data_IF_933183754699
#
_entry.id   IF_933183754699
#
_cell.length_a   1.000
_cell.length_b   1.000
_cell.length_c   1.000
_cell.angle_alpha   90.00
_cell.angle_beta   90.00
_cell.angle_gamma   90.00
#
_symmetry.space_group_name_H-M   'P 1'
#
loop_
_entity.id
_entity.type
_entity.pdbx_description
1 polymer ?
#
# COMPACT_ATOMS: atom_id res chain seq x y z
N UNK A 1 -0.67 28.58 -34.57
CA UNK A 1 -0.48 27.23 -35.01
C UNK A 1 0.79 26.35 -33.72
N UNK A 2 1.59 26.91 -33.26
CA UNK A 2 3.02 26.55 -32.43
C UNK A 2 2.09 26.35 -30.96
N UNK A 3 1.29 27.58 -30.45
CA UNK A 3 0.46 27.40 -29.28
C UNK A 3 -0.80 26.34 -28.86
N UNK A 4 -1.62 26.08 -30.33
CA UNK A 4 -2.66 24.90 -30.09
C UNK A 4 -1.86 23.22 -29.92
N UNK A 5 -0.46 23.79 -30.56
CA UNK A 5 0.48 21.95 -30.51
C UNK A 5 0.71 21.80 -29.01
N UNK A 6 1.22 23.15 -28.60
CA UNK A 6 1.75 22.83 -27.14
C UNK A 6 0.65 22.38 -26.03
N UNK A 7 -0.46 22.90 -26.23
CA UNK A 7 -1.51 22.73 -25.22
C UNK A 7 -2.07 21.66 -25.69
N UNK A 8 -1.74 20.86 -26.91
CA UNK A 8 -2.54 19.06 -27.20
C UNK A 8 -1.26 18.21 -26.29
N UNK A 9 -0.32 18.67 -26.92
CA UNK A 9 1.05 17.67 -26.19
C UNK A 9 1.06 17.56 -24.66
N UNK A 10 0.68 19.08 -23.85
CA UNK A 10 0.12 18.98 -22.41
C UNK A 10 -1.08 17.96 -21.91
N UNK A 11 -1.84 18.37 -22.93
CA UNK A 11 -3.11 17.77 -22.52
C UNK A 11 -2.88 16.18 -22.43
N UNK A 12 -2.19 15.71 -23.46
CA UNK A 12 -1.90 14.21 -24.12
C UNK A 12 -1.13 13.89 -23.17
N UNK A 13 0.34 14.45 -22.18
CA UNK A 13 1.20 14.25 -21.17
C UNK A 13 0.42 14.25 -19.82
N UNK A 14 -0.89 15.24 -19.97
CA UNK A 14 -1.51 15.30 -18.24
C UNK A 14 -2.63 13.88 -18.20
N UNK A 15 -2.93 12.89 -19.46
CA UNK A 15 -3.93 12.12 -19.69
C UNK A 15 -2.65 10.30 -19.87
N UNK A 16 -2.09 10.40 -19.76
CA UNK A 16 -0.65 9.53 -19.83
C UNK A 16 -0.83 9.15 -18.04
N UNK A 17 -0.12 10.47 -17.25
CA UNK A 17 -0.04 10.66 -16.03
C UNK A 17 -1.12 10.44 -15.12
N UNK A 18 -2.73 10.21 -15.22
CA UNK A 18 -3.38 9.98 -14.40
C UNK A 18 -3.82 7.93 -15.00
N UNK A 19 -3.27 7.73 -15.98
CA UNK A 19 -3.51 6.32 -16.25
C UNK A 19 -2.44 5.49 -15.86
N UNK A 20 -1.14 5.93 -14.63
CA UNK A 20 0.02 5.26 -14.12
C UNK A 20 -0.94 5.50 -12.57
N UNK A 21 -2.38 5.09 -12.29
CA UNK A 21 -3.02 4.85 -11.02
C UNK A 21 -4.05 3.85 -11.10
N UNK A 22 -3.74 2.48 -11.94
CA UNK A 22 -4.32 1.58 -12.02
C UNK A 22 -3.55 0.59 -10.84
N UNK A 23 -4.90 0.16 -10.03
CA UNK A 23 -5.15 -0.15 -9.03
C UNK A 23 -4.88 -2.01 -9.65
N UNK A 24 -3.90 -1.89 -8.23
CA UNK A 24 -3.46 -3.65 -8.28
C UNK A 24 -4.82 -3.93 -8.29
N UNK A 25 -4.71 -5.51 -9.19
CA UNK A 25 -6.05 -6.17 -8.72
C UNK A 25 -5.49 -6.66 -7.81
N UNK A 26 -6.84 -7.07 -6.63
CA UNK A 26 -6.30 -8.00 -5.25
C UNK A 26 -7.11 -9.68 -6.02
N UNK A 27 -5.87 -10.07 -5.95
CA UNK A 27 -6.08 -11.48 -6.24
C UNK A 27 -7.04 -11.93 -7.15
N UNK A 28 -6.41 -12.34 -8.38
CA UNK A 28 -7.11 -13.16 -9.33
C UNK A 28 -6.39 -12.99 -10.58
N UNK A 29 -5.00 -12.89 -10.80
CA UNK A 29 -4.47 -13.21 -11.66
C UNK A 29 -4.09 -14.91 -11.58
N UNK A 30 -4.52 -15.97 -12.70
CA UNK A 30 -3.73 -16.91 -12.97
C UNK A 30 -2.57 -17.09 -12.75
N UNK A 31 -1.59 -16.94 -11.47
CA UNK A 31 -0.31 -17.82 -11.11
C UNK A 31 0.04 -19.18 -12.25
N UNK A 32 0.48 -18.77 -13.15
CA UNK A 32 0.75 -20.34 -13.79
C UNK A 32 1.86 -20.54 -12.51
N UNK A 33 1.27 -22.21 -12.34
CA UNK A 33 2.53 -22.63 -11.24
C UNK A 33 3.98 -22.83 -12.03
N UNK A 34 4.80 -21.88 -12.91
CA UNK A 34 5.96 -21.51 -13.21
C UNK A 34 6.50 -20.40 -12.53
N UNK A 35 5.77 -19.36 -12.53
CA UNK A 35 6.45 -18.24 -12.16
C UNK A 35 6.17 -17.90 -10.40
N UNK A 36 7.45 -18.08 -9.97
CA UNK A 36 7.95 -17.78 -8.46
C UNK A 36 6.92 -16.97 -7.89
N UNK A 37 6.42 -17.04 -6.64
CA UNK A 37 5.93 -16.01 -5.68
C UNK A 37 6.89 -15.96 -4.42
N UNK A 38 6.78 -14.44 -4.39
CA UNK A 38 7.47 -13.79 -3.39
C UNK A 38 6.60 -12.96 -2.44
N UNK A 39 6.82 -13.80 -1.22
CA UNK A 39 5.99 -12.38 0.15
C UNK A 39 6.74 -11.92 0.75
N UNK A 40 6.69 -10.55 0.55
CA UNK A 40 7.61 -9.41 1.38
C UNK A 40 6.14 -9.11 2.42
N UNK A 41 6.52 -9.41 3.35
CA UNK A 41 6.27 -9.09 4.64
C UNK A 41 6.49 -8.24 6.07
N UNK A 42 5.79 -7.58 6.77
CA UNK A 42 6.31 -6.59 7.77
C UNK A 42 5.40 -7.11 8.74
N UNK A 43 6.05 -6.80 10.25
CA UNK A 43 5.33 -7.39 11.36
C UNK A 43 5.76 -6.09 12.76
N UNK A 44 5.04 -5.73 13.38
CA UNK A 44 5.43 -5.26 14.40
C UNK A 44 6.39 -3.72 13.85
N UNK A 45 5.75 -3.05 13.40
CA UNK A 45 6.46 -2.30 12.37
C UNK A 45 6.26 -0.57 13.21
N UNK A 46 5.78 -0.46 13.99
CA UNK A 46 5.67 0.61 15.02
C UNK A 46 5.13 1.68 14.53
N UNK A 47 4.69 2.18 13.36
CA UNK A 47 4.74 3.65 12.36
C UNK A 47 6.20 3.66 12.05
N UNK A 48 6.99 3.18 12.02
CA UNK A 48 8.58 2.72 10.94
C UNK A 48 8.32 3.49 9.82
N UNK A 49 7.54 4.40 9.59
CA UNK A 49 6.94 4.79 8.24
C UNK A 49 8.35 5.31 6.72
N UNK A 50 9.64 4.97 7.71
CA UNK A 50 10.46 5.26 6.48
C UNK A 50 10.55 3.47 6.13
N UNK A 51 10.18 2.39 6.61
CA UNK A 51 10.45 1.21 6.32
C UNK A 51 9.64 1.07 4.65
N UNK A 52 8.17 1.37 4.34
CA UNK A 52 7.55 1.63 3.41
C UNK A 52 7.97 1.59 2.08
N UNK A 53 8.76 2.71 1.73
CA UNK A 53 9.92 2.81 0.81
C UNK A 53 10.53 1.75 0.72
N UNK A 54 11.12 0.99 1.62
CA UNK A 54 11.96 -0.06 1.20
C UNK A 54 10.60 -1.50 1.34
N UNK A 55 9.88 -1.41 1.51
CA UNK A 55 8.86 -2.61 1.02
C UNK A 55 8.43 -2.37 -0.60
N UNK A 56 8.01 -0.95 -1.19
CA UNK A 56 7.50 -0.90 -2.23
C UNK A 56 8.82 -1.11 -3.58
N UNK A 57 9.92 -0.61 -3.30
CA UNK A 57 10.90 -1.19 -3.63
C UNK A 57 11.34 -2.47 -3.69
N UNK A 58 11.34 -2.92 -2.71
CA UNK A 58 11.47 -4.66 -3.02
C UNK A 58 10.37 -5.01 -3.92
N UNK A 59 9.10 -5.02 -3.67
CA UNK A 59 8.14 -5.74 -4.06
C UNK A 59 7.93 -5.40 -5.61
N UNK A 60 8.93 -4.24 -6.21
CA UNK A 60 8.61 -3.70 -7.98
C UNK A 60 10.10 -4.11 -8.33
N UNK A 61 11.21 -4.25 -7.41
CA UNK A 61 12.07 -5.26 -7.74
C UNK A 61 11.88 -6.58 -8.43
N UNK A 62 11.02 -7.36 -7.24
CA UNK A 62 11.13 -8.58 -7.76
C UNK A 62 9.63 -9.02 -8.75
N UNK A 63 9.03 -8.31 -9.18
CA UNK A 63 7.85 -8.20 -10.28
C UNK A 63 8.36 -7.96 -11.16
N UNK A 64 9.40 -7.01 -11.14
CA UNK A 64 9.99 -6.54 -12.10
C UNK A 64 10.93 -7.98 -12.94
N UNK A 65 11.32 -8.93 -12.18
CA UNK A 65 11.73 -9.83 -11.92
C UNK A 65 10.83 -11.26 -13.05
N UNK A 66 9.79 -10.70 -12.96
CA UNK A 66 8.95 -11.77 -13.05
C UNK A 66 8.10 -12.75 -12.12
N UNK A 67 8.22 -12.33 -10.64
CA UNK A 67 7.56 -13.32 -9.90
C UNK A 67 6.53 -12.68 -9.73
N UNK A 68 5.21 -13.52 -8.84
CA UNK A 68 4.22 -12.71 -8.53
C UNK A 68 4.42 -12.41 -7.01
N UNK A 69 3.86 -11.55 -6.43
CA UNK A 69 4.51 -10.28 -5.42
C UNK A 69 3.38 -10.43 -4.28
N UNK A 70 3.27 -11.07 -3.28
CA UNK A 70 2.56 -10.91 -2.04
C UNK A 70 3.01 -9.72 -1.07
N UNK A 71 2.43 -8.58 -0.87
CA UNK A 71 3.17 -7.92 0.23
C UNK A 71 1.79 -7.58 1.30
N UNK A 72 2.37 -8.36 2.39
CA UNK A 72 1.47 -8.52 4.40
C UNK A 72 1.80 -7.95 4.81
N UNK A 73 1.25 -7.38 5.84
CA UNK A 73 1.70 -6.95 7.64
C UNK A 73 0.76 -8.00 8.22
N UNK A 74 1.65 -8.23 9.27
CA UNK A 74 1.21 -8.95 10.59
C UNK A 74 0.71 -8.11 11.71
N UNK A 75 0.70 -6.99 11.82
CA UNK A 75 0.08 -6.12 12.80
C UNK A 75 0.68 -4.84 12.98
N UNK A 76 0.12 -4.55 14.24
CA UNK A 76 0.97 -3.60 15.36
C UNK A 76 2.06 -2.55 14.75
N UNK A 77 0.87 -1.77 13.51
CA UNK A 77 1.42 -0.81 12.37
C UNK A 77 1.03 0.78 13.12
N UNK A 78 -0.13 0.85 14.54
CA UNK A 78 -1.05 1.79 14.42
C UNK A 78 0.20 2.86 15.28
N UNK A 79 0.81 2.27 15.61
CA UNK A 79 1.98 2.74 17.00
C UNK A 79 3.11 3.24 17.24
N UNK A 80 3.68 4.08 17.61
CA UNK A 80 5.02 4.45 18.10
C UNK A 80 5.87 5.35 17.37
N UNK A 81 6.27 5.71 16.04
CA UNK A 81 6.60 6.86 15.05
C UNK A 81 5.11 7.76 16.15
N UNK A 82 5.89 9.41 16.15
CA UNK A 82 5.15 10.65 16.76
C UNK A 82 4.05 10.71 15.41
N UNK A 83 4.58 10.65 13.68
CA UNK A 83 3.76 11.06 12.80
C UNK A 83 2.50 10.19 12.81
N UNK A 84 2.60 8.65 13.01
CA UNK A 84 1.72 7.48 13.29
C UNK A 84 0.89 8.53 14.14
N UNK A 85 1.25 8.15 15.80
CA UNK A 85 0.57 8.69 16.89
C UNK A 85 -0.09 9.92 16.81
N UNK A 86 0.34 11.17 16.24
CA UNK A 86 -0.59 12.14 16.24
C UNK A 86 -1.78 11.76 14.85
N UNK A 87 -1.56 11.01 14.21
CA UNK A 87 -3.19 10.40 13.48
C UNK A 87 -3.95 9.24 13.74
N UNK A 88 -3.31 9.15 15.34
CA UNK A 88 -4.08 7.85 15.41
C UNK A 88 -3.79 6.85 14.99
N UNK A 89 -2.93 6.61 13.66
CA UNK A 89 -2.42 5.10 13.04
C UNK A 89 -3.08 5.19 11.37
N UNK A 90 -4.32 6.65 11.44
CA UNK A 90 -4.24 7.05 10.05
C UNK A 90 -3.16 6.88 8.56
N UNK A 91 -2.24 7.85 9.69
CA UNK A 91 -1.00 7.58 8.17
C UNK A 91 -0.38 6.69 8.30
N UNK A 92 -0.47 5.59 9.14
CA UNK A 92 0.62 4.30 8.70
C UNK A 92 -0.59 3.51 7.27
N UNK A 93 -2.11 3.30 7.66
CA UNK A 93 -2.97 3.28 6.66
C UNK A 93 -2.97 3.45 5.11
N UNK A 94 -2.33 4.96 4.81
CA UNK A 94 -2.44 5.92 3.90
C UNK A 94 -0.95 5.40 3.06
N UNK A 95 0.42 5.01 4.33
CA UNK A 95 1.39 4.58 3.52
C UNK A 95 1.29 2.99 2.92
N UNK A 96 0.19 1.91 3.43
CA UNK A 96 -0.14 0.80 3.53
C UNK A 96 -0.90 1.24 1.89
N UNK A 97 -1.45 1.54 1.96
CA UNK A 97 -2.58 2.32 0.27
C UNK A 97 -1.49 2.41 -0.24
N UNK A 98 -0.47 3.32 -0.25
CA UNK A 98 0.34 3.94 -1.20
C UNK A 98 1.23 2.56 -1.80
N UNK A 99 1.78 1.61 -1.08
CA UNK A 99 2.84 0.73 -1.26
C UNK A 99 1.84 -0.12 -1.94
N UNK A 100 0.58 -0.28 -1.63
CA UNK A 100 0.06 -1.54 -2.45
C UNK A 100 -0.46 -2.80 -1.58
N UNK A 101 -0.64 -3.34 0.16
CA UNK A 101 -0.28 -4.04 0.79
C UNK A 101 -1.70 -5.10 -0.34
N UNK A 102 -1.30 -6.15 -0.23
CA UNK A 102 -2.25 -7.25 -0.43
C UNK A 102 -3.02 -7.76 0.97
N UNK A 103 -2.79 -7.76 1.83
CA UNK A 103 -3.75 -7.63 3.13
C UNK A 103 -3.11 -7.46 5.06
N UNK A 104 -3.49 -6.95 5.24
CA UNK A 104 -3.06 -7.09 6.81
C UNK A 104 -3.67 -7.56 7.59
N UNK A 105 -2.90 -7.74 8.79
CA UNK A 105 -4.40 -8.43 9.80
C UNK A 105 -3.50 -7.09 11.23
N UNK A 106 -4.53 -7.35 12.07
CA UNK A 106 -4.72 -6.64 13.11
C UNK A 106 -3.71 -7.15 13.86
N UNK A 107 -2.62 -6.65 15.22
CA UNK A 107 -2.42 -6.73 16.10
C UNK A 107 -2.65 -6.12 17.09
N UNK A 108 -2.61 -5.58 18.77
CA UNK A 108 -3.12 -5.46 19.61
C UNK A 108 -3.19 -3.71 19.32
N UNK A 109 -2.11 -3.40 18.74
CA UNK A 109 -1.84 -1.80 18.90
C UNK A 109 -2.84 -0.81 18.06
N UNK A 110 -3.12 -1.93 17.24
CA UNK A 110 -4.65 -1.29 16.69
C UNK A 110 -5.70 -0.89 17.09
N UNK A 111 -5.83 -0.96 18.51
CA UNK A 111 -6.72 -0.84 19.68
C UNK A 111 -6.45 0.25 20.39
N UNK A 112 -5.38 0.54 20.29
CA UNK A 112 -4.70 1.74 21.61
C UNK A 112 -5.43 2.97 21.37
N UNK A 113 -5.99 3.39 20.46
CA UNK A 113 -6.71 4.64 19.67
C UNK A 113 -7.86 4.25 19.85
N UNK A 114 -8.85 3.35 20.87
CA UNK A 114 -10.53 2.87 20.48
C UNK A 114 -10.97 2.51 19.70
N UNK A 115 -11.74 1.76 19.70
CA UNK A 115 -12.82 0.58 18.20
C UNK A 115 -13.03 1.66 17.27
N UNK A 116 -13.56 2.89 17.56
CA UNK A 116 -14.04 3.68 16.41
C UNK A 116 -12.98 4.38 15.86
N UNK A 117 -11.88 4.56 16.28
CA UNK A 117 -10.99 5.26 15.56
C UNK A 117 -10.29 3.83 14.42
N UNK A 118 -10.18 2.81 14.86
CA UNK A 118 -10.04 1.69 14.49
C UNK A 118 -10.84 1.38 13.07
N UNK A 119 -12.10 1.26 13.51
CA UNK A 119 -13.39 1.48 12.52
C UNK A 119 -13.21 2.61 11.12
N UNK A 120 -12.82 3.59 11.97
CA UNK A 120 -12.36 4.60 10.93
C UNK A 120 -11.46 4.50 10.10
N UNK A 121 -10.20 4.02 10.84
CA UNK A 121 -8.78 3.80 9.67
C UNK A 121 -9.24 2.50 8.92
N UNK A 122 -9.52 1.02 9.39
CA UNK A 122 -10.17 0.28 8.55
C UNK A 122 -11.08 0.69 6.99
N UNK A 123 -11.97 1.69 7.51
CA UNK A 123 -12.74 2.11 6.57
C UNK A 123 -12.25 2.69 5.69
N UNK A 124 -11.16 3.55 5.53
CA UNK A 124 -9.86 4.14 4.88
C UNK A 124 -9.12 3.39 4.20
N UNK A 125 -8.96 2.34 4.44
CA UNK A 125 -7.87 1.19 4.06
C UNK A 125 -8.33 0.95 2.96
N UNK A 126 -7.40 0.93 1.55
CA UNK A 126 -7.98 -0.01 0.27
C UNK A 126 -7.25 -1.11 0.34
N UNK A 127 -6.76 -2.19 1.25
CA UNK A 127 -6.21 -3.33 1.63
C UNK A 127 -7.05 -4.20 2.32
N UNK A 128 -7.45 -4.97 2.27
CA UNK A 128 -8.22 -6.04 2.83
C UNK A 128 -7.85 -6.42 4.26
N UNK A 129 -8.58 -6.34 5.12
CA UNK A 129 -8.20 -6.15 6.70
C UNK A 129 -8.44 -7.13 7.42
N UNK A 130 -8.11 -8.37 8.02
CA UNK A 130 -8.14 -9.76 8.38
C UNK A 130 -8.01 -9.22 9.77
N UNK A 131 -9.10 -10.07 10.49
CA UNK A 131 -8.92 -10.89 11.96
C UNK A 131 -9.58 -11.47 11.99
N UNK A 132 -8.92 -12.59 13.04
CA UNK A 132 -9.13 -14.17 12.95
C UNK A 132 -9.63 -14.40 14.71
#
# INVERSE_FOLDING_TARGET
MKKKLLSLLLAVAMVISLAACEKKPVMGKDATATEPVVIVHTNDVHGAIQGYAKVAALADKYEAEGAYVLVLDAGDFSQGDPAVNVSEGATAIEMMNMVGYDAVALGNHEFDYGFETLKKNMESAQVPVLAA
#
